data_IF_543242756075
#
_entry.id   IF_543242756075
#
_cell.length_a   1.000
_cell.length_b   1.000
_cell.length_c   1.000
_cell.angle_alpha   90.00
_cell.angle_beta   90.00
_cell.angle_gamma   90.00
#
_symmetry.space_group_name_H-M   'P 1'
#
loop_
_entity.id
_entity.type
_entity.pdbx_description
1 polymer ?
#
# COMPACT_ATOMS: atom_id res chain seq x y z
N UNK A 1 25.50 -19.13 32.71
CA UNK A 1 24.79 -19.96 31.29
C UNK A 1 23.17 -20.06 30.93
N UNK A 2 23.00 -20.71 31.53
CA UNK A 2 20.85 -20.74 31.78
C UNK A 2 20.79 -19.73 31.36
N UNK A 3 20.61 -18.89 31.96
CA UNK A 3 19.88 -17.36 31.91
C UNK A 3 20.28 -16.46 30.56
N UNK A 4 21.39 -17.02 29.98
CA UNK A 4 22.09 -16.07 28.44
C UNK A 4 21.70 -17.19 27.67
N UNK A 5 21.75 -18.53 27.75
CA UNK A 5 20.59 -19.30 26.70
C UNK A 5 18.99 -19.44 26.43
N UNK A 6 18.64 -19.17 27.59
CA UNK A 6 17.35 -18.36 28.05
C UNK A 6 16.74 -16.91 26.94
N UNK A 7 17.66 -16.01 27.18
CA UNK A 7 17.49 -15.14 26.77
C UNK A 7 17.74 -15.13 24.90
N UNK A 8 18.44 -15.38 24.72
CA UNK A 8 18.82 -16.39 23.72
C UNK A 8 17.61 -16.52 22.73
N UNK A 9 17.51 -17.93 23.64
CA UNK A 9 16.02 -18.48 23.04
C UNK A 9 14.46 -17.91 22.37
N UNK A 10 14.43 -16.59 24.01
CA UNK A 10 13.89 -15.50 23.96
C UNK A 10 13.54 -14.53 22.46
N UNK A 11 14.83 -14.13 22.45
CA UNK A 11 15.43 -13.22 21.20
C UNK A 11 14.48 -13.92 19.82
N UNK A 12 14.99 -15.33 19.44
CA UNK A 12 14.96 -15.89 18.10
C UNK A 12 13.51 -16.36 18.27
N UNK A 13 12.61 -16.44 19.35
CA UNK A 13 11.06 -16.66 19.36
C UNK A 13 10.99 -15.35 18.77
N UNK A 14 10.80 -14.13 19.11
CA UNK A 14 10.39 -13.06 19.33
C UNK A 14 10.79 -12.58 17.42
N UNK A 15 12.14 -13.03 16.63
CA UNK A 15 12.30 -12.82 15.10
C UNK A 15 11.08 -13.49 15.02
N UNK A 16 10.84 -14.49 14.94
CA UNK A 16 9.91 -15.54 14.07
C UNK A 16 8.58 -15.32 14.00
N UNK A 17 8.19 -14.08 15.13
CA UNK A 17 6.67 -14.02 15.57
C UNK A 17 6.12 -12.87 14.38
N UNK A 18 7.29 -12.28 14.27
CA UNK A 18 7.49 -10.83 13.93
C UNK A 18 6.86 -11.09 11.67
N UNK A 19 8.32 -12.42 11.66
CA UNK A 19 7.78 -12.90 10.42
C UNK A 19 6.71 -13.62 10.08
N UNK A 20 6.13 -14.36 11.08
CA UNK A 20 4.66 -14.97 10.67
C UNK A 20 3.39 -14.05 10.54
N UNK A 21 3.51 -12.71 10.88
CA UNK A 21 2.09 -11.26 10.96
C UNK A 21 2.28 -11.02 9.66
N UNK A 22 3.20 -10.53 8.79
CA UNK A 22 3.77 -10.53 7.61
C UNK A 22 3.79 -11.36 6.70
N UNK A 23 3.87 -13.16 6.59
CA UNK A 23 3.36 -13.69 5.69
C UNK A 23 1.74 -14.06 5.75
N UNK A 24 0.95 -14.21 6.60
CA UNK A 24 -0.54 -14.29 6.86
C UNK A 24 -1.16 -12.90 6.42
N UNK A 25 -0.49 -11.73 6.33
CA UNK A 25 -1.04 -10.47 5.99
C UNK A 25 -0.76 -10.99 4.01
N UNK A 26 0.14 -11.09 4.05
CA UNK A 26 0.58 -11.10 1.96
C UNK A 26 -0.61 -12.63 2.19
N UNK A 27 -1.01 -13.74 2.78
CA UNK A 27 -1.63 -14.74 2.15
C UNK A 27 -3.15 -14.36 2.23
N UNK A 28 -3.69 -13.47 3.07
CA UNK A 28 -4.52 -13.29 3.25
C UNK A 28 -5.20 -12.37 2.10
N UNK A 29 -4.22 -11.38 1.94
CA UNK A 29 -4.46 -10.28 0.69
C UNK A 29 -4.33 -11.16 -0.73
N UNK A 30 -4.17 -12.19 -1.01
CA UNK A 30 -4.07 -13.28 -2.31
C UNK A 30 -5.27 -13.82 -2.56
N UNK A 31 -5.44 -14.33 -1.08
CA UNK A 31 -7.03 -14.97 -1.07
C UNK A 31 -8.23 -14.36 -0.91
N UNK A 32 -8.21 -12.62 -1.25
CA UNK A 32 -9.04 -11.70 -1.74
C UNK A 32 -9.93 -10.84 -2.61
N UNK A 33 -10.84 -11.60 -2.56
CA UNK A 33 -11.49 -11.46 -3.82
C UNK A 33 -11.68 -9.84 -4.32
N UNK A 34 -12.19 -9.15 -3.40
CA UNK A 34 -11.87 -7.47 -3.22
C UNK A 34 -11.55 -6.78 -2.46
N UNK A 35 -10.60 -5.92 -2.79
CA UNK A 35 -9.29 -5.46 -1.35
C UNK A 35 -10.53 -3.97 -1.00
N UNK A 36 -9.91 -4.29 0.50
CA UNK A 36 -10.67 -3.24 1.24
C UNK A 36 -9.53 -1.61 1.13
N UNK A 37 -10.15 -0.47 2.21
CA UNK A 37 -9.63 0.33 2.16
C UNK A 37 -8.42 -0.04 3.04
N UNK A 38 -8.50 -0.74 4.44
CA UNK A 38 -7.76 -1.09 5.69
C UNK A 38 -6.49 -1.84 4.71
N UNK A 39 -7.07 -3.03 4.15
CA UNK A 39 -5.78 -3.54 3.36
C UNK A 39 -5.06 -2.93 2.05
N UNK A 40 -5.55 -1.85 1.32
CA UNK A 40 -4.70 -1.03 0.64
C UNK A 40 -3.92 -0.38 1.53
N UNK A 41 -4.74 0.39 2.62
CA UNK A 41 -3.72 1.43 3.00
C UNK A 41 -2.65 0.80 3.50
N UNK A 42 -2.40 -0.59 4.96
CA UNK A 42 -2.02 -1.29 4.73
C UNK A 42 -0.39 -1.22 3.87
N UNK A 43 -0.95 -2.13 2.90
CA UNK A 43 0.26 -2.38 2.00
C UNK A 43 1.05 -1.62 1.22
N UNK A 44 0.42 -0.36 1.19
CA UNK A 44 0.97 1.37 0.31
C UNK A 44 1.36 1.73 1.48
N UNK A 45 1.19 1.95 3.00
CA UNK A 45 2.18 2.74 3.52
C UNK A 45 3.22 1.32 3.89
N UNK A 46 3.27 -0.01 4.38
CA UNK A 46 4.22 -0.39 4.34
C UNK A 46 5.13 -0.67 3.53
N UNK A 47 4.60 -0.27 2.12
CA UNK A 47 5.73 -0.33 0.62
C UNK A 47 6.61 0.66 1.13
N UNK A 48 6.28 1.99 2.07
CA UNK A 48 6.94 3.31 2.11
C UNK A 48 8.18 2.85 3.05
N UNK A 49 9.64 3.37 2.82
CA UNK A 49 10.64 2.82 3.43
C UNK A 49 11.09 3.08 4.81
N UNK A 50 10.59 3.71 5.36
CA UNK A 50 10.38 4.56 6.44
C UNK A 50 9.65 3.97 7.72
N UNK A 51 8.52 3.09 7.22
CA UNK A 51 7.53 2.49 8.54
C UNK A 51 7.74 1.17 8.43
N UNK A 52 8.11 0.82 10.00
CA UNK A 52 8.37 -0.85 10.52
C UNK A 52 6.59 -1.43 9.96
N UNK A 53 6.76 -2.37 9.72
CA UNK A 53 5.61 -3.48 9.38
C UNK A 53 4.64 -3.66 10.53
N UNK A 54 4.73 -3.28 11.20
CA UNK A 54 3.94 -3.79 12.66
C UNK A 54 2.97 -2.97 12.87
N UNK A 55 2.73 -2.04 12.04
CA UNK A 55 1.34 -0.82 11.57
C UNK A 55 -0.16 -1.79 11.60
N UNK A 56 -1.04 -1.73 11.96
CA UNK A 56 -2.77 -2.20 12.09
C UNK A 56 -3.39 -1.61 10.42
N UNK A 57 -4.28 -2.45 9.98
CA UNK A 57 -4.85 -1.72 8.52
C UNK A 57 -5.53 -0.10 9.38
N UNK A 58 -6.20 -0.41 10.46
CA UNK A 58 -6.76 0.92 10.69
C UNK A 58 -5.64 2.14 10.76
N UNK A 59 -4.45 2.09 11.77
CA UNK A 59 -3.88 3.01 12.02
C UNK A 59 -3.11 3.20 10.37
N UNK A 60 -2.92 2.50 9.52
CA UNK A 60 -2.43 2.64 8.18
C UNK A 60 -3.60 3.54 7.41
N UNK A 61 -4.76 3.02 7.42
CA UNK A 61 -6.30 4.04 7.04
C UNK A 61 -6.37 5.62 7.90
N UNK A 62 -6.44 5.49 8.99
CA UNK A 62 -5.60 6.63 9.79
C UNK A 62 -4.87 7.35 9.17
N UNK A 63 -3.30 6.78 8.81
CA UNK A 63 -2.22 7.52 8.59
C UNK A 63 -2.89 8.44 7.32
N UNK A 64 -3.37 7.55 6.19
CA UNK A 64 -3.58 8.01 4.42
C UNK A 64 -4.53 9.01 4.33
N UNK A 65 -5.50 8.56 5.12
CA UNK A 65 -6.82 10.32 5.63
C UNK A 65 -6.41 11.49 5.95
N UNK A 66 -5.24 11.22 7.15
CA UNK A 66 -4.70 12.47 7.70
C UNK A 66 -3.50 13.01 6.46
N UNK A 67 -3.02 12.41 5.52
CA UNK A 67 -2.05 12.69 4.68
C UNK A 67 -2.87 13.80 3.30
N UNK A 68 -4.83 13.40 3.39
CA UNK A 68 -5.40 13.72 2.40
C UNK A 68 -5.66 12.86 1.58
N UNK A 69 -5.11 11.60 1.31
CA UNK A 69 -4.80 10.69 0.14
C UNK A 69 -6.10 9.54 0.27
N UNK A 70 -6.92 9.72 1.36
CA UNK A 70 -8.28 9.39 1.42
C UNK A 70 -9.09 9.79 1.65
N UNK A 71 -11.20 9.58 1.57
CA UNK A 71 -11.88 10.77 2.29
C UNK A 71 -11.67 10.28 3.64
N UNK A 72 -12.28 11.28 4.75
CA UNK A 72 -12.41 11.32 6.25
C UNK A 72 -13.35 10.09 6.36
N UNK A 73 -14.15 9.75 6.03
CA UNK A 73 -15.14 8.90 6.12
C UNK A 73 -15.28 7.27 5.54
N UNK A 74 -14.04 6.97 5.06
CA UNK A 74 -13.22 5.64 4.58
C UNK A 74 -13.20 4.57 5.63
N UNK A 75 -14.00 3.70 5.50
CA UNK A 75 -13.63 2.61 6.73
C UNK A 75 -13.06 1.39 6.34
N UNK A 76 -11.77 0.91 6.97
CA UNK A 76 -11.25 -0.17 6.66
C UNK A 76 -12.03 -1.36 6.25
N UNK A 77 -13.17 -2.15 6.60
CA UNK A 77 -13.76 -3.02 6.05
C UNK A 77 -14.67 -2.47 4.46
N UNK A 78 -14.68 -1.32 4.05
CA UNK A 78 -15.25 -0.95 3.15
C UNK A 78 -14.30 -1.44 1.69
N UNK A 79 -15.24 -1.77 1.01
CA UNK A 79 -14.17 -2.18 -0.63
C UNK A 79 -13.89 -0.86 -0.89
N UNK A 80 -12.91 -0.71 -1.68
CA UNK A 80 -11.69 0.20 -2.43
C UNK A 80 -11.99 0.17 -3.98
N UNK A 81 -11.76 1.26 -4.45
CA UNK A 81 -12.19 1.03 -6.13
C UNK A 81 -10.65 1.24 -7.07
N UNK A 82 -10.82 1.22 -8.02
CA UNK A 82 -9.49 1.23 -8.96
C UNK A 82 -8.68 2.75 -8.63
N UNK A 83 -9.06 3.73 -8.98
CA UNK A 83 -9.08 5.49 -8.82
C UNK A 83 -8.90 5.95 -7.39
N UNK A 84 -9.26 5.08 -6.62
CA UNK A 84 -8.72 5.34 -4.87
C UNK A 84 -7.46 4.93 -4.43
N UNK A 85 -7.72 3.53 -4.54
CA UNK A 85 -6.16 2.95 -4.94
C UNK A 85 -5.25 3.84 -5.83
N UNK A 86 -5.50 4.09 -6.89
CA UNK A 86 -4.17 4.66 -7.72
C UNK A 86 -4.11 6.07 -6.83
N UNK A 87 -4.95 6.96 -6.47
CA UNK A 87 -4.29 7.91 -5.23
C UNK A 87 -3.52 7.32 -4.46
N UNK A 88 -3.87 6.05 -3.64
CA UNK A 88 -2.86 5.90 -2.44
C UNK A 88 -1.52 5.46 -3.29
N UNK A 89 -1.40 4.83 -4.02
CA UNK A 89 -0.22 4.69 -4.95
C UNK A 89 0.69 5.83 -5.14
N UNK A 90 0.06 6.89 -5.71
CA UNK A 90 0.70 8.09 -5.92
C UNK A 90 1.15 8.91 -4.87
N UNK A 91 -0.05 8.84 -3.54
CA UNK A 91 1.06 9.34 -2.55
C UNK A 91 2.18 8.57 -2.01
N UNK A 92 2.20 7.58 -2.48
CA UNK A 92 3.26 6.18 -1.47
C UNK A 92 4.33 6.33 -2.36
N UNK A 93 4.88 6.63 -3.59
CA UNK A 93 5.81 6.53 -4.31
C UNK A 93 5.89 8.26 -4.73
N UNK A 94 5.67 9.33 -4.75
CA UNK A 94 5.16 10.87 -4.79
C UNK A 94 5.57 10.68 -6.19
N UNK A 95 4.28 10.18 -6.37
CA UNK A 95 4.22 10.50 -8.14
C UNK A 95 3.78 11.35 -8.37
N UNK A 96 4.74 12.08 -8.85
CA UNK A 96 4.21 13.67 -9.75
C UNK A 96 4.09 13.86 -11.20
N UNK A 97 3.89 12.82 -11.82
CA UNK A 97 4.13 12.86 -13.46
C UNK A 97 2.98 13.74 -14.24
N UNK A 98 1.83 14.21 -13.30
CA UNK A 98 1.01 15.09 -14.08
C UNK A 98 1.13 16.26 -13.31
N UNK A 99 1.10 17.28 -14.17
CA UNK A 99 1.11 18.71 -13.73
C UNK A 99 -0.65 18.82 -13.29
N UNK A 100 -1.29 18.19 -13.23
CA UNK A 100 -2.45 17.95 -12.26
C UNK A 100 -2.43 17.27 -11.39
N UNK A 101 -1.95 16.31 -10.86
CA UNK A 101 -1.74 16.01 -9.72
C UNK A 101 -0.73 16.84 -8.60
N UNK A 102 -0.33 17.60 -9.24
CA UNK A 102 0.28 18.77 -8.78
C UNK A 102 -0.34 19.76 -8.49
N UNK A 103 -1.52 20.01 -8.96
CA UNK A 103 -2.27 21.44 -8.86
C UNK A 103 -3.70 21.03 -8.16
N UNK A 104 -3.95 20.08 -8.54
CA UNK A 104 -5.25 19.59 -7.72
C UNK A 104 -4.77 18.00 -7.35
N UNK A 105 -4.79 17.46 -6.82
CA UNK A 105 -4.57 15.98 -6.26
C UNK A 105 -6.65 15.35 -6.22
N UNK A 106 -6.45 14.74 -7.01
CA UNK A 106 -8.14 13.54 -7.29
C UNK A 106 -7.85 12.58 -7.64
N UNK A 107 -8.80 11.80 -7.02
CA UNK A 107 -8.42 10.23 -7.43
C UNK A 107 -8.22 9.68 -9.08
N UNK A 108 -9.15 11.02 -9.39
CA UNK A 108 -9.29 10.83 -11.21
C UNK A 108 -8.32 11.21 -12.05
N UNK A 109 -7.33 11.94 -11.41
CA UNK A 109 -5.89 12.03 -11.83
C UNK A 109 -4.49 10.63 -11.66
N UNK A 110 -4.67 10.54 -10.37
CA UNK A 110 -3.58 9.20 -10.31
C UNK A 110 -4.59 7.99 -11.05
N UNK A 111 -5.47 8.19 -11.09
CA UNK A 111 -5.95 6.62 -12.19
C UNK A 111 -5.85 7.36 -13.51
N UNK A 112 -5.62 8.36 -14.05
CA UNK A 112 -5.30 8.51 -15.25
C UNK A 112 -3.83 8.42 -15.91
N UNK A 113 -2.85 9.12 -14.69
CA UNK A 113 -1.28 8.95 -14.93
C UNK A 113 -0.78 7.01 -14.61
N UNK A 114 -1.53 6.66 -13.85
CA UNK A 114 -1.02 5.27 -13.40
C UNK A 114 -1.49 4.79 -15.25
N UNK A 115 -2.63 4.68 -15.42
CA UNK A 115 -3.06 4.10 -16.75
C UNK A 115 -1.95 4.54 -18.28
N UNK A 116 -1.75 5.84 -18.03
CA UNK A 116 -0.45 6.65 -19.01
C UNK A 116 0.78 5.94 -18.81
N UNK A 117 1.28 5.20 -17.65
CA UNK A 117 2.39 4.53 -17.47
C UNK A 117 2.36 3.46 -17.52
N UNK A 118 1.13 2.81 -18.00
CA UNK A 118 0.99 0.99 -18.36
C UNK A 118 0.89 0.49 -16.97
N UNK A 119 1.32 0.63 -15.80
CA UNK A 119 0.52 0.19 -14.47
C UNK A 119 -1.03 0.07 -14.70
N UNK A 120 -1.92 0.65 -15.22
CA UNK A 120 -3.56 0.23 -15.01
C UNK A 120 -3.40 -0.17 -16.42
N UNK A 121 -4.45 -1.18 -16.77
CA UNK A 121 -4.57 -0.99 -18.35
C UNK A 121 -5.83 0.08 -18.46
N UNK A 122 -5.57 0.13 -20.01
CA UNK A 122 -5.89 1.15 -20.62
C UNK A 122 -7.57 1.55 -20.84
N UNK A 123 -8.15 -0.08 -20.80
CA UNK A 123 -9.42 -0.43 -21.04
C UNK A 123 -10.09 -0.83 -19.52
N UNK A 124 -9.09 -0.33 -18.42
CA UNK A 124 -9.97 -0.40 -16.81
C UNK A 124 -10.76 0.60 -16.69
N UNK A 125 -11.93 0.57 -15.91
CA UNK A 125 -13.07 1.08 -15.33
C UNK A 125 -11.99 1.65 -14.19
N UNK A 126 -12.65 3.17 -13.56
CA UNK A 126 -12.17 4.24 -12.45
C UNK A 126 -12.86 3.18 -11.30
N UNK A 127 -14.07 3.00 -11.49
CA UNK A 127 -14.95 2.64 -10.40
C UNK A 127 -14.76 1.29 -9.88
N UNK A 128 -14.54 0.45 -11.30
CA UNK A 128 -14.00 -1.08 -10.87
C UNK A 128 -13.28 -1.72 -9.56
N UNK A 129 -13.84 -2.74 -8.89
CA UNK A 129 -12.97 -3.06 -8.08
C UNK A 129 -11.40 -4.03 -8.56
N UNK A 130 -10.64 -4.20 -7.63
CA UNK A 130 -9.97 -5.31 -8.14
C UNK A 130 -9.46 -6.05 -6.70
N UNK A 131 -8.94 -7.69 -7.27
CA UNK A 131 -9.00 -8.62 -5.85
C UNK A 131 -7.43 -8.08 -5.91
N UNK A 132 -6.79 -8.57 -4.41
CA UNK A 132 -5.93 -8.96 -3.89
C UNK A 132 -4.62 -9.31 -4.66
N UNK A 133 -4.74 -10.33 -5.72
CA UNK A 133 -3.46 -10.50 -6.54
C UNK A 133 -3.42 -9.49 -7.72
N UNK A 134 -4.36 -8.53 -7.83
CA UNK A 134 -4.19 -7.54 -9.30
C UNK A 134 -3.83 -6.54 -8.80
N UNK A 135 -3.79 -6.26 -7.51
CA UNK A 135 -3.69 -5.22 -6.32
C UNK A 135 -2.14 -5.63 -5.69
N UNK A 136 -1.66 -6.53 -5.28
CA UNK A 136 0.13 -6.52 -5.37
C UNK A 136 0.89 -6.12 -6.12
N UNK A 137 -0.06 -7.12 -7.62
CA UNK A 137 0.36 -6.89 -9.12
C UNK A 137 0.65 -5.17 -9.90
N UNK A 138 -0.12 -4.18 -8.99
CA UNK A 138 -0.12 -2.45 -8.96
C UNK A 138 1.11 -2.19 -7.96
N UNK A 139 1.36 -2.62 -7.52
CA UNK A 139 2.26 -2.23 -5.87
C UNK A 139 3.71 -2.61 -6.78
N UNK A 140 3.69 -4.25 -6.82
CA UNK A 140 4.64 -4.42 -7.91
C UNK A 140 5.53 -3.50 -9.28
N UNK A 141 4.25 -3.33 -9.91
CA UNK A 141 4.54 -2.39 -10.82
C UNK A 141 5.24 -0.73 -10.89
N UNK A 142 3.81 -0.40 -9.60
CA UNK A 142 4.94 0.95 -9.01
C UNK A 142 5.82 0.84 -8.60
N UNK A 143 6.36 -0.57 -8.00
CA UNK A 143 7.70 -0.20 -7.70
C UNK A 143 8.63 -0.32 -8.44
N UNK A 144 8.72 -0.93 -9.32
CA UNK A 144 9.60 -0.86 -10.69
C UNK A 144 9.89 -0.15 -11.82
N UNK A 145 8.33 0.88 -11.36
CA UNK A 145 8.54 2.16 -12.64
C UNK A 145 9.15 3.61 -11.48
N UNK A 146 8.63 3.69 -10.26
CA UNK A 146 9.27 4.78 -9.17
C UNK A 146 10.20 4.51 -8.50
N UNK A 147 9.95 3.33 -7.57
CA UNK A 147 11.17 2.78 -6.40
C UNK A 147 12.32 3.49 -6.88
N UNK A 148 12.94 3.65 -7.46
CA UNK A 148 14.36 4.15 -7.99
C UNK A 148 14.31 5.61 -8.05
N UNK A 149 13.26 6.29 -8.02
CA UNK A 149 12.78 7.57 -7.93
C UNK A 149 13.24 8.13 -6.66
N UNK A 150 12.87 7.79 -6.18
CA UNK A 150 12.79 8.19 -4.41
C UNK A 150 13.69 7.95 -3.59
N UNK A 151 14.89 6.78 -3.99
CA UNK A 151 16.32 7.32 -3.84
C UNK A 151 17.35 7.93 -3.79
N UNK A 152 16.87 9.02 -4.69
CA UNK A 152 18.12 9.89 -5.01
C UNK A 152 17.74 11.44 -4.55
N UNK A 153 17.18 11.79 -4.30
CA UNK A 153 16.76 13.27 -3.49
C UNK A 153 16.99 12.99 -1.56
N UNK A 154 17.74 12.12 -1.34
CA UNK A 154 18.48 12.51 -0.12
C UNK A 154 19.76 13.04 -0.10
#
# INVERSE_FOLDING_TARGET
>A
MKKLSLSILFAIFTLIAVNAQSADAVTNILATDTVTWGQAAYFTVTARSDISNSISQEEALRMIISEGWAPENADVSKPINLEQISFMLAATWNITGSLWLKLEPAPRFAFRQLKADGIINASYDPHRKCSGHEFLGLISRCIDTYGLHTQGER
#
